data_IF_116207176912
#
_entry.id   IF_116207176912
#
_cell.length_a   1.000
_cell.length_b   1.000
_cell.length_c   1.000
_cell.angle_alpha   90.00
_cell.angle_beta   90.00
_cell.angle_gamma   90.00
#
_symmetry.space_group_name_H-M   'P 1'
#
loop_
_entity.id
_entity.type
_entity.pdbx_description
1 polymer ?
#
# COMPACT_ATOMS: atom_id res chain seq x y z
N UNK A 1 -4.43 -11.90 -18.11
CA UNK A 1 -5.58 -11.41 -18.49
C UNK A 1 -6.77 -11.17 -16.60
N UNK A 2 -6.92 -12.31 -16.00
CA UNK A 2 -7.27 -12.15 -14.95
C UNK A 2 -6.82 -10.89 -13.52
N UNK A 3 -5.07 -10.93 -13.87
CA UNK A 3 -4.22 -9.93 -12.98
C UNK A 3 -4.67 -8.26 -13.08
N UNK A 4 -4.93 -8.40 -14.91
CA UNK A 4 -4.79 -7.23 -15.28
C UNK A 4 -6.37 -6.22 -15.37
N UNK A 5 -6.96 -6.76 -15.30
CA UNK A 5 -8.46 -6.72 -14.85
C UNK A 5 -8.90 -6.36 -13.42
N UNK A 6 -8.34 -7.19 -12.54
CA UNK A 6 -7.80 -6.99 -11.03
C UNK A 6 -7.46 -5.32 -10.57
N UNK A 7 -6.33 -5.56 -11.16
CA UNK A 7 -5.15 -4.39 -11.43
C UNK A 7 -5.85 -2.88 -11.86
N UNK A 8 -6.64 -3.14 -12.53
CA UNK A 8 -7.64 -2.04 -13.42
C UNK A 8 -8.90 -1.78 -12.48
N UNK A 9 -9.78 -2.36 -12.22
CA UNK A 9 -10.51 -2.04 -10.98
C UNK A 9 -10.21 -1.84 -9.30
N UNK A 10 -8.92 -2.62 -8.83
CA UNK A 10 -8.39 -1.71 -8.13
C UNK A 10 -8.08 -0.43 -8.22
N UNK A 11 -7.68 -0.01 -9.17
CA UNK A 11 -7.17 1.69 -9.93
C UNK A 11 -7.74 2.82 -9.65
N UNK A 12 -9.26 1.97 -10.82
CA UNK A 12 -10.48 2.82 -10.82
C UNK A 12 -11.02 2.88 -9.80
N UNK A 13 -10.84 2.25 -8.85
CA UNK A 13 -11.80 2.52 -7.36
C UNK A 13 -10.88 3.51 -6.30
N UNK A 14 -9.45 3.49 -6.78
CA UNK A 14 -8.72 3.61 -5.61
C UNK A 14 -8.88 5.50 -6.26
N UNK A 15 -8.51 5.60 -7.59
CA UNK A 15 -8.60 7.29 -8.40
C UNK A 15 -10.30 7.46 -7.81
N UNK A 16 -11.00 6.57 -8.69
CA UNK A 16 -12.68 7.52 -8.28
C UNK A 16 -12.67 7.95 -6.62
N UNK A 17 -12.65 7.03 -6.05
CA UNK A 17 -12.78 7.28 -4.28
C UNK A 17 -12.04 8.77 -3.63
N UNK A 18 -10.38 7.92 -3.99
CA UNK A 18 -9.72 8.84 -3.21
C UNK A 18 -8.88 10.32 -3.62
N UNK A 19 -9.34 9.67 -5.41
CA UNK A 19 -8.90 11.15 -6.64
C UNK A 19 -7.38 11.53 -6.05
N UNK A 20 -6.94 12.58 -6.15
CA UNK A 20 -5.18 12.56 -5.89
C UNK A 20 -4.23 11.78 -4.44
N UNK A 21 -5.00 11.51 -3.32
CA UNK A 21 -4.22 10.74 -2.92
C UNK A 21 -4.46 9.12 -3.02
N UNK A 22 -5.54 8.84 -4.17
CA UNK A 22 -5.82 7.25 -5.25
C UNK A 22 -4.64 7.37 -6.18
N UNK A 23 -4.56 8.79 -6.87
CA UNK A 23 -3.49 8.43 -8.00
C UNK A 23 -2.31 8.40 -7.02
N UNK A 24 -1.52 8.82 -6.28
CA UNK A 24 -0.50 8.63 -5.40
C UNK A 24 -0.12 6.96 -5.30
N UNK A 25 -0.90 6.53 -4.66
CA UNK A 25 -1.34 5.01 -4.29
C UNK A 25 -1.16 4.45 -5.29
N UNK A 26 -1.90 4.05 -6.51
CA UNK A 26 -1.67 3.32 -7.57
C UNK A 26 -0.29 3.36 -8.50
N UNK A 27 0.10 4.90 -7.99
CA UNK A 27 1.85 4.91 -9.05
C UNK A 27 2.85 4.14 -7.11
N UNK A 28 2.34 4.24 -6.12
CA UNK A 28 3.44 3.54 -5.60
C UNK A 28 2.78 1.66 -5.96
N UNK A 29 1.78 1.29 -6.26
CA UNK A 29 1.15 0.12 -6.23
C UNK A 29 1.88 -0.25 -7.58
N UNK A 30 2.09 0.83 -8.57
CA UNK A 30 2.77 0.39 -9.64
C UNK A 30 4.49 0.17 -9.14
N UNK A 31 4.79 0.81 -8.64
CA UNK A 31 6.79 0.57 -7.99
C UNK A 31 6.65 -0.57 -7.01
N UNK A 32 5.47 -1.07 -6.44
CA UNK A 32 5.27 -2.11 -5.34
C UNK A 32 5.81 -3.24 -6.24
N UNK A 33 5.06 -3.44 -7.37
CA UNK A 33 4.72 -4.75 -8.31
C UNK A 33 5.91 -5.06 -8.92
N UNK A 34 6.57 -3.68 -9.48
CA UNK A 34 7.92 -3.43 -10.12
C UNK A 34 9.17 -4.34 -8.87
N UNK A 35 9.30 -3.84 -7.78
CA UNK A 35 10.10 -3.94 -6.95
C UNK A 35 10.05 -5.67 -6.47
N UNK A 36 8.88 -6.16 -6.60
CA UNK A 36 8.39 -7.54 -5.96
C UNK A 36 8.99 -8.63 -7.04
N UNK A 37 8.70 -8.13 -8.56
CA UNK A 37 9.14 -8.88 -9.52
C UNK A 37 10.29 -8.87 -9.77
N UNK A 38 11.42 -7.40 -9.49
CA UNK A 38 12.44 -7.75 -9.46
C UNK A 38 13.12 -9.18 -8.44
N UNK A 39 12.52 -8.11 -7.46
CA UNK A 39 13.33 -9.71 -6.50
C UNK A 39 12.89 -10.94 -6.29
N UNK A 40 11.49 -11.06 -6.84
CA UNK A 40 11.60 -12.65 -7.15
C UNK A 40 11.93 -12.94 -8.20
N UNK A 41 12.74 -12.25 -9.40
CA UNK A 41 13.64 -12.74 -10.21
C UNK A 41 15.37 -12.60 -10.08
N UNK A 42 15.49 -11.86 -8.67
CA UNK A 42 17.30 -11.94 -8.17
C UNK A 42 17.13 -13.26 -7.57
N UNK A 43 16.00 -13.74 -6.91
CA UNK A 43 16.26 -14.76 -6.01
C UNK A 43 15.57 -15.90 -6.93
N UNK A 44 16.53 -17.22 -6.61
CA UNK A 44 15.92 -18.48 -7.66
C UNK A 44 14.72 -19.16 -6.82
N UNK A 45 13.36 -18.17 -6.25
CA UNK A 45 12.26 -18.91 -6.20
C UNK A 45 11.50 -19.35 -7.19
N UNK A 46 11.46 -20.41 -7.20
CA UNK A 46 10.52 -21.59 -8.17
C UNK A 46 8.86 -21.28 -7.69
N UNK A 47 8.28 -20.20 -8.80
CA UNK A 47 7.31 -19.64 -8.68
C UNK A 47 6.05 -21.18 -8.65
N UNK A 48 5.70 -21.86 -7.87
CA UNK A 48 4.51 -22.59 -7.93
C UNK A 48 3.44 -21.85 -8.26
N UNK A 49 2.38 -22.26 -8.23
CA UNK A 49 0.74 -21.87 -8.46
C UNK A 49 0.36 -21.33 -7.06
N UNK A 50 0.76 -21.81 -6.15
CA UNK A 50 1.07 -21.66 -4.35
C UNK A 50 1.26 -20.01 -4.25
N UNK A 51 2.89 -19.84 -5.01
CA UNK A 51 3.51 -18.93 -4.97
C UNK A 51 3.03 -17.14 -5.33
N UNK A 52 1.85 -17.84 -7.01
CA UNK A 52 1.57 -17.05 -7.29
C UNK A 52 0.32 -15.90 -6.48
N UNK A 53 -0.32 -17.00 -5.92
CA UNK A 53 -1.39 -17.32 -5.12
C UNK A 53 -0.94 -16.34 -3.87
N UNK A 54 0.14 -16.02 -3.27
CA UNK A 54 1.09 -15.66 -2.44
C UNK A 54 1.00 -14.29 -2.85
N UNK A 55 1.71 -14.13 -4.13
CA UNK A 55 1.96 -12.76 -4.44
C UNK A 55 0.87 -12.21 -4.88
N UNK A 56 -0.03 -12.53 -5.25
CA UNK A 56 -1.22 -11.99 -5.67
C UNK A 56 -1.97 -11.13 -4.03
N UNK A 57 -2.07 -12.24 -3.49
CA UNK A 57 -2.41 -11.70 -1.74
C UNK A 57 -1.53 -11.01 -1.28
N UNK A 58 -0.31 -10.28 -1.77
CA UNK A 58 0.30 -9.41 -1.10
C UNK A 58 0.05 -8.07 -1.75
N UNK A 59 -0.14 -8.03 -2.91
CA UNK A 59 -0.54 -7.00 -3.79
C UNK A 59 -2.07 -6.19 -3.19
N UNK A 60 -2.62 -7.15 -2.44
CA UNK A 60 -3.82 -7.02 -1.45
C UNK A 60 -3.56 -6.00 0.00
N UNK A 61 -2.60 -7.01 0.95
CA UNK A 61 -2.10 -5.95 1.62
C UNK A 61 -1.39 -5.07 1.45
N UNK A 62 -0.70 -4.66 0.45
CA UNK A 62 -0.20 -3.31 -0.15
C UNK A 62 -1.01 -2.23 -0.32
N UNK A 63 -2.45 -2.24 -0.99
CA UNK A 63 -3.51 -1.67 -1.25
C UNK A 63 -3.76 -1.71 0.02
N UNK A 64 -4.19 -2.06 0.95
CA UNK A 64 -4.80 -2.02 2.33
C UNK A 64 -4.44 -1.12 2.95
N UNK A 65 -2.58 -1.37 2.89
CA UNK A 65 -1.44 0.03 3.58
C UNK A 65 -1.74 1.29 2.88
N UNK A 66 -1.82 1.24 1.64
CA UNK A 66 -2.14 3.07 1.16
C UNK A 66 -3.25 3.76 1.26
N UNK A 67 -4.57 2.70 1.16
CA UNK A 67 -5.45 2.70 1.64
C UNK A 67 -6.06 3.56 3.13
N UNK A 68 -5.58 2.54 4.20
CA UNK A 68 -5.27 3.19 5.28
C UNK A 68 -4.62 4.92 6.01
N UNK A 69 -3.22 4.69 4.92
CA UNK A 69 -2.92 5.91 4.76
C UNK A 69 -3.66 7.49 4.14
N UNK A 70 -4.02 6.80 3.63
CA UNK A 70 -5.38 8.13 2.42
C UNK A 70 -6.13 8.38 3.55
N UNK A 71 -7.18 7.22 4.20
CA UNK A 71 -8.21 7.53 4.99
C UNK A 71 -7.75 8.17 6.18
N UNK A 72 -6.56 7.93 7.07
CA UNK A 72 -5.90 8.71 7.90
C UNK A 72 -5.88 10.26 7.61
N UNK A 73 -5.26 10.73 6.57
CA UNK A 73 -4.68 11.76 6.38
C UNK A 73 -6.09 12.19 5.78
N UNK A 74 -7.46 11.73 5.30
CA UNK A 74 -8.55 12.58 5.03
C UNK A 74 -9.08 12.96 6.50
N UNK A 75 -9.31 11.54 7.71
CA UNK A 75 -9.38 12.05 8.94
C UNK A 75 -8.96 13.25 9.15
N UNK A 76 -7.68 13.76 9.08
CA UNK A 76 -6.82 14.97 9.34
C UNK A 76 -7.92 16.21 8.81
N UNK A 77 -7.30 15.91 7.57
CA UNK A 77 -7.84 17.42 6.53
C UNK A 77 -9.42 17.62 7.64
N UNK A 78 -10.20 16.63 7.19
CA UNK A 78 -11.73 17.10 8.38
C UNK A 78 -11.50 17.59 9.52
N UNK A 79 -10.58 17.67 10.03
CA UNK A 79 -10.47 18.54 11.23
C UNK A 79 -9.84 19.92 11.16
N UNK A 80 -9.80 20.39 10.10
CA UNK A 80 -9.19 21.89 9.77
C UNK A 80 -7.50 21.97 9.88
N UNK A 81 -6.60 20.58 9.74
CA UNK A 81 -5.25 20.74 9.45
C UNK A 81 -4.50 21.46 7.98
N UNK A 82 -3.42 22.39 8.28
CA UNK A 82 -3.17 22.08 6.90
C UNK A 82 -2.21 21.34 6.08
N UNK A 83 -2.66 20.67 5.01
CA UNK A 83 -2.05 19.21 4.55
C UNK A 83 -0.84 18.88 4.36
N UNK A 84 0.56 19.23 4.40
CA UNK A 84 1.45 18.75 4.94
C UNK A 84 1.39 18.49 6.22
N UNK A 85 0.51 19.20 7.20
CA UNK A 85 0.07 18.59 8.47
C UNK A 85 -0.69 17.65 8.92
N UNK A 86 -1.77 17.18 8.10
CA UNK A 86 -2.54 15.65 7.61
C UNK A 86 -1.89 15.10 7.46
N UNK A 87 -0.76 15.30 6.50
CA UNK A 87 -0.24 13.47 5.67
C UNK A 87 0.68 13.55 6.77
N UNK A 88 1.40 14.28 7.63
CA UNK A 88 2.49 13.71 8.29
C UNK A 88 1.80 13.07 9.54
N UNK A 89 0.57 13.55 10.18
CA UNK A 89 0.13 12.98 10.91
C UNK A 89 -0.70 12.24 10.93
N UNK A 90 -1.95 11.81 9.76
CA UNK A 90 -2.43 10.63 8.98
C UNK A 90 -1.35 9.49 8.86
N UNK A 91 -0.31 10.06 8.36
CA UNK A 91 1.12 8.74 8.21
C UNK A 91 1.93 7.95 9.67
N UNK A 92 1.61 8.84 10.71
CA UNK A 92 2.02 8.52 11.75
C UNK A 92 0.85 7.59 12.88
N UNK A 93 -0.23 8.31 12.48
CA UNK A 93 -1.26 7.06 13.33
C UNK A 93 -1.80 6.32 12.42
N UNK A 94 -1.55 6.08 11.09
CA UNK A 94 -1.69 4.91 9.77
C UNK A 94 -0.63 3.70 10.24
N UNK A 95 0.86 4.29 10.76
CA UNK A 95 1.96 2.97 10.80
C UNK A 95 1.95 2.29 11.69
N UNK A 96 1.79 2.25 13.01
CA UNK A 96 1.50 1.13 14.19
C UNK A 96 0.20 0.33 13.71
N UNK A 97 -0.72 0.33 12.89
CA UNK A 97 -1.49 -0.52 12.65
C UNK A 97 -1.13 -1.44 11.17
N UNK A 98 -0.35 -0.96 9.89
CA UNK A 98 0.03 -1.50 8.99
C UNK A 98 1.69 -2.13 9.84
N UNK A 99 2.29 -1.53 10.57
CA UNK A 99 3.24 -2.12 11.27
C UNK A 99 2.82 -3.89 11.99
N UNK A 100 2.11 -3.29 12.43
CA UNK A 100 1.43 -4.62 13.32
C UNK A 100 0.94 -5.64 12.30
N UNK A 101 0.17 -5.38 11.49
CA UNK A 101 -0.71 -6.58 10.70
C UNK A 101 0.62 -7.14 9.94
N UNK A 102 1.28 -6.38 9.49
CA UNK A 102 2.62 -6.60 8.12
C UNK A 102 3.37 -7.77 9.05
N UNK A 103 3.93 -7.56 10.53
CA UNK A 103 4.58 -8.35 11.26
C UNK A 103 3.70 -9.54 11.87
N UNK A 104 2.45 -9.64 12.04
CA UNK A 104 2.17 -10.68 12.35
C UNK A 104 1.78 -12.01 11.23
N UNK A 105 1.44 -11.02 9.86
CA UNK A 105 1.61 -11.57 8.10
C UNK A 105 2.90 -12.55 8.13
N UNK A 106 3.92 -11.92 8.24
CA UNK A 106 5.52 -12.21 8.25
C UNK A 106 6.02 -13.09 9.26
N UNK A 107 5.50 -13.49 10.83
CA UNK A 107 5.48 -14.46 11.45
C UNK A 107 4.59 -15.37 11.00
N UNK A 108 3.25 -15.46 10.67
CA UNK A 108 2.82 -16.51 9.91
C UNK A 108 3.52 -16.95 8.92
N UNK A 109 4.01 -16.20 8.16
CA UNK A 109 4.90 -16.65 6.61
C UNK A 109 6.25 -17.81 7.32
N UNK A 110 6.70 -17.60 8.55
CA UNK A 110 8.29 -17.81 8.88
C UNK A 110 7.04 -19.62 9.41
N UNK A 111 6.32 -19.97 10.22
CA UNK A 111 5.65 -20.68 10.40
C UNK A 111 4.88 -21.85 9.60
N UNK A 112 4.60 -20.78 8.29
CA UNK A 112 4.18 -21.89 7.48
C UNK A 112 5.53 -22.16 6.73
N UNK A 113 6.44 -21.77 6.06
CA UNK A 113 7.97 -21.89 5.75
C UNK A 113 8.14 -23.26 6.32
N UNK A 114 8.61 -23.02 7.96
CA UNK A 114 9.05 -24.24 8.76
C UNK A 114 8.03 -25.01 8.47
N UNK A 115 6.88 -25.29 8.81
CA UNK A 115 6.41 -26.09 8.46
C UNK A 115 6.44 -26.81 7.00
N UNK A 116 6.09 -26.27 5.78
CA UNK A 116 6.07 -26.85 4.67
C UNK A 116 7.63 -26.97 4.51
N UNK A 117 8.70 -26.58 4.80
CA UNK A 117 10.29 -27.30 4.58
C UNK A 117 10.09 -28.59 5.16
N UNK A 118 9.43 -28.91 6.76
CA UNK A 118 9.57 -29.99 7.08
C UNK A 118 8.95 -30.78 6.63
N UNK A 119 7.70 -30.72 6.54
CA UNK A 119 6.44 -31.84 6.02
C UNK A 119 6.84 -32.34 4.34
N UNK A 120 7.54 -31.76 3.83
CA UNK A 120 7.76 -31.55 2.26
C UNK A 120 6.76 -31.19 1.49
N UNK A 121 6.46 -30.18 1.69
CA UNK A 121 4.57 -29.45 1.19
C UNK A 121 5.15 -27.97 0.54
N UNK A 122 5.42 -28.65 -0.91
CA UNK A 122 6.68 -27.43 -1.45
C UNK A 122 5.57 -25.95 -2.22
N UNK A 123 3.90 -26.64 -2.15
CA UNK A 123 3.26 -25.32 -2.30
C UNK A 123 2.99 -24.32 -0.86
N UNK A 124 3.25 -24.97 0.52
CA UNK A 124 2.99 -24.07 1.45
C UNK A 124 4.18 -23.26 1.23
N UNK A 125 5.31 -23.97 0.85
CA UNK A 125 6.78 -23.38 1.70
C UNK A 125 6.91 -21.97 0.19
N UNK A 126 6.27 -22.27 -1.32
CA UNK A 126 6.45 -21.49 -2.36
C UNK A 126 5.69 -20.33 -2.03
N UNK A 127 4.51 -21.00 -1.07
CA UNK A 127 3.73 -19.53 -0.52
C UNK A 127 3.79 -18.94 0.31
N UNK A 128 4.52 -19.09 1.58
CA UNK A 128 4.89 -18.33 2.45
C UNK A 128 6.46 -17.73 1.39
N UNK A 129 7.44 -17.84 1.10
CA UNK A 129 8.08 -17.23 0.86
C UNK A 129 7.66 -16.22 -0.02
N UNK A 130 6.76 -15.92 -1.31
CA UNK A 130 6.37 -15.03 -2.11
C UNK A 130 5.74 -14.41 -1.26
N UNK A 131 4.23 -14.65 -0.54
CA UNK A 131 3.88 -13.89 0.85
C UNK A 131 4.69 -13.06 1.75
N UNK A 132 5.49 -13.63 2.95
CA UNK A 132 7.10 -12.52 2.81
C UNK A 132 7.88 -12.03 2.24
N UNK A 133 8.35 -11.67 1.09
CA UNK A 133 8.32 -10.91 0.18
C UNK A 133 7.72 -10.04 -0.19
N UNK A 134 6.54 -10.43 -0.49
CA UNK A 134 5.66 -9.23 -0.94
C UNK A 134 5.42 -8.59 0.43
N UNK A 135 4.99 -8.98 1.73
CA UNK A 135 4.90 -7.92 2.58
C UNK A 135 5.90 -7.15 3.13
N UNK A 136 6.98 -7.43 3.22
CA UNK A 136 8.33 -7.03 3.60
C UNK A 136 8.03 -5.99 2.18
N UNK A 137 8.01 -5.89 1.04
CA UNK A 137 8.23 -5.03 -0.02
C UNK A 137 7.22 -3.82 0.22
N UNK A 138 6.00 -4.15 0.63
CA UNK A 138 4.38 -3.66 1.01
C UNK A 138 5.01 -2.57 1.62
N UNK A 139 5.66 -3.39 2.71
CA UNK A 139 6.02 -1.95 3.85
C UNK A 139 7.56 -1.12 3.59
N UNK A 140 8.20 -1.47 3.03
CA UNK A 140 9.28 -0.44 2.40
C UNK A 140 8.74 0.68 1.53
N UNK A 141 7.63 0.49 0.57
CA UNK A 141 7.29 0.64 -0.21
C UNK A 141 6.22 1.65 0.46
N UNK A 142 5.22 1.24 1.39
CA UNK A 142 4.69 2.38 2.24
C UNK A 142 5.39 3.72 3.20
N UNK A 143 6.42 2.60 3.68
CA UNK A 143 7.30 3.76 4.52
C UNK A 143 7.91 5.26 3.39
N UNK A 144 8.73 4.33 2.05
CA UNK A 144 9.58 5.48 1.20
C UNK A 144 9.05 5.95 0.17
N UNK A 145 7.79 5.03 -0.58
CA UNK A 145 7.31 5.37 -1.93
C UNK A 145 5.93 6.56 -1.85
N UNK A 146 5.12 5.84 -0.72
CA UNK A 146 3.74 6.07 -0.85
C UNK A 146 4.14 7.69 0.17
N UNK A 147 4.51 7.67 1.20
CA UNK A 147 5.31 8.83 1.93
C UNK A 147 5.39 9.67 1.37
N UNK A 148 6.72 9.49 -0.01
CA UNK A 148 7.22 10.52 0.00
C UNK A 148 6.55 11.49 -1.30
N UNK A 149 5.30 10.24 -2.39
CA UNK A 149 4.76 10.41 -3.23
C UNK A 149 3.88 11.87 -2.50
N UNK A 150 3.08 11.19 -1.67
CA UNK A 150 2.10 12.19 -0.84
C UNK A 150 2.78 13.50 -0.41
N UNK A 151 3.96 13.92 0.06
CA UNK A 151 4.55 15.13 0.32
C UNK A 151 4.62 14.99 -1.03
N UNK A 152 5.61 14.83 -1.81
CA UNK A 152 5.97 15.73 -3.29
C UNK A 152 4.66 16.30 -3.65
N UNK A 153 3.20 15.62 -4.13
CA UNK A 153 2.02 16.08 -4.26
C UNK A 153 1.52 17.16 -3.52
N UNK A 154 1.92 17.23 -2.38
CA UNK A 154 1.91 18.44 -1.11
C UNK A 154 2.45 19.72 -1.26
N UNK A 155 3.70 19.31 -2.11
CA UNK A 155 4.73 20.46 -2.39
C UNK A 155 4.64 21.25 -3.65
N UNK A 156 3.22 20.56 -4.81
CA UNK A 156 3.29 21.12 -5.75
C UNK A 156 1.88 21.81 -5.76
N UNK A 157 1.50 23.04 -6.48
CA UNK A 157 0.56 23.99 -6.57
C UNK A 157 -0.80 23.14 -6.99
N UNK A 158 -1.37 21.82 -7.15
CA UNK A 158 -1.88 21.07 -6.85
C UNK A 158 -2.58 20.93 -5.59
N UNK A 159 -2.04 21.30 -4.46
CA UNK A 159 -2.21 21.56 -2.82
C UNK A 159 -3.61 22.96 -3.32
N UNK A 160 -3.58 23.76 -3.65
CA UNK A 160 -4.56 24.86 -4.13
C UNK A 160 -5.83 23.71 -3.88
N UNK A 161 -6.16 23.21 -4.91
CA UNK A 161 -7.73 22.24 -4.68
C UNK A 161 -7.50 22.01 -3.95
N UNK A 162 -7.94 21.85 -2.63
CA UNK A 162 -7.80 21.20 -1.50
C UNK A 162 -9.52 20.08 -1.86
N UNK A 163 -10.38 20.74 -2.42
CA UNK A 163 -11.46 19.83 -2.55
C UNK A 163 -11.31 18.89 -3.64
N UNK A 164 -10.26 18.48 -4.09
CA UNK A 164 -9.75 17.18 -4.85
C UNK A 164 -9.13 16.12 -3.56
N UNK A 165 -8.81 16.54 -2.88
CA UNK A 165 -8.55 15.72 -1.36
C UNK A 165 -9.50 15.04 -0.35
N UNK A 166 -10.53 16.72 -0.46
CA UNK A 166 -12.22 15.55 0.30
C UNK A 166 -13.40 15.84 -0.53
N UNK A 167 -14.09 14.55 -0.55
CA UNK A 167 -15.33 14.59 -1.18
C UNK A 167 -16.50 15.13 -0.46
N UNK A 168 -15.97 16.08 0.36
CA UNK A 168 -17.52 16.89 0.84
C UNK A 168 -17.25 18.24 0.59
N UNK A 169 -18.45 18.67 -0.48
CA UNK A 169 -18.75 20.29 -0.82
C UNK A 169 -19.18 20.48 0.62
N UNK A 170 -18.46 21.71 0.84
CA UNK A 170 -18.95 22.87 1.54
C UNK A 170 -18.23 23.41 3.14
N UNK A 171 -17.19 22.42 3.14
CA UNK A 171 -16.47 23.57 4.56
C UNK A 171 -14.74 24.51 3.40
N UNK A 172 -15.48 25.51 3.35
CA UNK A 172 -14.30 26.54 3.23
C UNK A 172 -13.43 26.58 4.07
N UNK A 173 -12.27 25.89 4.25
CA UNK A 173 -10.41 25.79 5.15
C UNK A 173 -10.09 27.01 4.38
N UNK A 174 -10.47 28.45 5.21
CA UNK A 174 -9.89 29.37 4.96
C UNK A 174 -8.23 28.83 5.56
N UNK A 175 -7.61 29.49 4.16
CA UNK A 175 -5.87 29.51 4.40
C UNK A 175 -5.48 30.38 5.65
N UNK A 176 -5.58 30.12 6.97
CA UNK A 176 -4.91 30.83 7.84
C UNK A 176 -3.91 31.31 7.61
N UNK A 177 -3.75 32.73 7.21
CA UNK A 177 -2.65 34.11 7.30
C UNK A 177 -1.61 33.70 7.97
#
# INVERSE_FOLDING_TARGET
>A
IAGFIGFGLVALFMVGYYRIPGVTAVLALIIYILLVLLIVKLIPVTLTLAGIAGLILSIGVAVDANILISERTKEELRTGRALLGAIETGYSRAWPAIFNSNISTMITCVILFWFGSRFGASAVTGFSITLFIGVATSMFTAVVVSHTLLRLVAATPLSRFLSMFTPVPGQVITAGA
#
